data_IF_238659501269
#
_entry.id   IF_238659501269
#
_cell.length_a   1.000
_cell.length_b   1.000
_cell.length_c   1.000
_cell.angle_alpha   90.00
_cell.angle_beta   90.00
_cell.angle_gamma   90.00
#
_symmetry.space_group_name_H-M   'P 1'
#
loop_
_entity.id
_entity.type
_entity.pdbx_description
1 polymer ?
#
# COMPACT_ATOMS: atom_id res chain seq x y z
N UNK A 1 -15.49 -20.51 -6.58
CA UNK A 1 -15.56 -19.95 -7.21
C UNK A 1 -14.83 -19.24 -8.19
N UNK A 2 -15.12 -19.02 -9.64
CA UNK A 2 -14.54 -18.27 -10.82
C UNK A 2 -14.36 -17.42 -10.34
N UNK A 3 -12.97 -17.00 -9.68
CA UNK A 3 -12.67 -15.31 -9.89
C UNK A 3 -12.48 -14.62 -11.41
N UNK A 4 -12.84 -13.57 -11.54
CA UNK A 4 -12.90 -13.00 -12.95
C UNK A 4 -11.77 -12.57 -13.46
N UNK A 5 -11.91 -13.00 -14.54
CA UNK A 5 -10.29 -12.46 -15.21
C UNK A 5 -10.02 -11.40 -15.44
N UNK A 6 -8.98 -10.79 -15.89
CA UNK A 6 -7.87 -9.90 -15.45
C UNK A 6 -8.39 -9.09 -16.67
N UNK A 7 -8.33 -7.45 -16.22
CA UNK A 7 -9.22 -6.47 -17.63
C UNK A 7 -10.58 -6.29 -16.87
N UNK A 8 -11.39 -7.26 -16.48
CA UNK A 8 -13.00 -7.30 -16.09
C UNK A 8 -13.20 -6.01 -15.29
N UNK A 9 -14.26 -5.16 -15.77
CA UNK A 9 -14.85 -4.17 -14.80
C UNK A 9 -15.92 -4.47 -14.18
N UNK A 10 -16.36 -4.62 -13.16
CA UNK A 10 -18.14 -4.94 -12.39
C UNK A 10 -18.20 -3.97 -11.40
N UNK A 11 -19.29 -2.88 -12.29
CA UNK A 11 -19.79 -1.72 -12.45
C UNK A 11 -21.16 -2.23 -11.32
N UNK A 12 -21.13 -1.28 -10.27
CA UNK A 12 -22.63 -1.35 -9.84
C UNK A 12 -22.85 0.27 -9.28
N UNK A 13 -23.83 0.08 -8.75
CA UNK A 13 -24.60 1.79 -8.92
C UNK A 13 -23.72 2.71 -7.92
N UNK A 14 -23.54 1.61 -6.71
CA UNK A 14 -22.79 2.23 -5.74
C UNK A 14 -20.81 2.12 -5.17
N UNK A 15 -20.46 0.89 -6.01
CA UNK A 15 -19.61 -0.05 -6.16
C UNK A 15 -18.76 -0.52 -7.67
N UNK A 16 -17.26 -0.46 -7.90
CA UNK A 16 -16.66 -1.05 -8.93
C UNK A 16 -15.74 -1.64 -8.40
N UNK A 17 -15.46 -2.81 -9.36
CA UNK A 17 -14.47 -3.31 -8.98
C UNK A 17 -13.39 -3.82 -10.25
N UNK A 18 -12.29 -3.21 -10.20
CA UNK A 18 -11.75 -3.57 -11.29
C UNK A 18 -10.72 -4.68 -11.17
N UNK A 19 -10.72 -5.94 -11.74
CA UNK A 19 -9.98 -7.19 -11.90
C UNK A 19 -8.59 -7.02 -12.32
N UNK A 20 -7.83 -7.00 -11.49
CA UNK A 20 -6.53 -6.78 -12.26
C UNK A 20 -5.81 -8.66 -12.30
N UNK A 21 -5.90 -9.17 -11.70
CA UNK A 21 -5.27 -10.59 -11.85
C UNK A 21 -6.33 -11.64 -11.49
N UNK A 22 -6.14 -13.02 -11.23
CA UNK A 22 -4.87 -13.12 -11.96
C UNK A 22 -4.57 -13.04 -13.51
N UNK A 23 -3.67 -13.90 -14.08
CA UNK A 23 -2.84 -13.46 -15.41
C UNK A 23 -2.71 -12.44 -15.03
N UNK A 24 -1.74 -11.46 -14.51
CA UNK A 24 -1.49 -10.28 -14.32
C UNK A 24 -1.07 -9.53 -15.54
N UNK A 25 -2.59 -8.74 -16.04
CA UNK A 25 -2.29 -7.82 -17.13
C UNK A 25 -1.67 -6.51 -16.88
N UNK A 26 -0.94 -5.68 -17.94
CA UNK A 26 -1.03 -4.29 -17.57
C UNK A 26 -2.47 -3.53 -17.63
N UNK A 27 -2.03 -2.43 -16.74
CA UNK A 27 -3.39 -1.62 -16.46
C UNK A 27 -2.91 -0.36 -17.20
N UNK A 28 -1.88 0.06 -17.68
CA UNK A 28 -1.75 1.38 -18.50
C UNK A 28 -1.44 2.62 -17.60
N UNK A 29 -1.51 2.03 -15.97
CA UNK A 29 -1.18 3.24 -15.23
C UNK A 29 0.50 3.15 -15.24
N UNK A 30 1.33 4.02 -14.75
CA UNK A 30 2.60 4.31 -14.24
C UNK A 30 2.44 4.09 -12.58
N UNK A 31 3.42 2.83 -12.27
CA UNK A 31 3.41 2.53 -10.99
C UNK A 31 3.97 3.53 -10.08
N UNK A 32 3.26 3.51 -9.03
CA UNK A 32 3.34 4.72 -7.91
C UNK A 32 2.96 4.40 -6.67
N UNK A 33 4.10 3.90 -5.72
CA UNK A 33 4.06 3.53 -4.36
C UNK A 33 3.41 4.63 -3.24
N UNK A 34 2.29 4.87 -3.53
CA UNK A 34 1.75 5.74 -2.91
C UNK A 34 1.45 5.75 -1.14
N UNK A 35 1.35 4.49 -0.89
CA UNK A 35 1.55 3.89 0.35
C UNK A 35 2.49 3.58 1.42
N UNK A 36 3.95 3.60 0.57
CA UNK A 36 5.44 3.36 0.96
C UNK A 36 5.44 1.79 1.37
N UNK A 37 5.03 0.55 0.53
CA UNK A 37 4.67 -0.47 0.86
C UNK A 37 6.03 -0.83 0.31
N UNK A 38 6.46 -0.67 -0.14
CA UNK A 38 8.01 -1.56 -1.11
C UNK A 38 8.84 -1.21 0.12
N UNK A 39 9.30 -2.22 0.61
CA UNK A 39 10.44 -2.35 1.80
C UNK A 39 11.45 -2.51 1.65
N UNK A 40 11.67 -3.26 0.53
CA UNK A 40 13.09 -3.84 -0.17
C UNK A 40 12.89 -4.33 -1.62
N UNK A 41 13.94 -3.74 -2.26
CA UNK A 41 13.43 -4.34 -3.98
C UNK A 41 15.43 -4.77 -3.93
N UNK A 42 15.45 -5.70 -4.89
CA UNK A 42 16.91 -6.09 -6.01
C UNK A 42 16.26 -6.38 -7.16
N UNK A 43 17.33 -7.12 -7.80
CA UNK A 43 17.18 -7.54 -9.19
C UNK A 43 16.20 -9.33 -8.85
N UNK A 44 16.23 -10.18 -7.70
CA UNK A 44 15.55 -11.52 -7.69
C UNK A 44 14.17 -10.81 -6.78
N UNK A 45 14.14 -10.00 -5.91
CA UNK A 45 12.87 -10.01 -5.24
C UNK A 45 12.65 -8.35 -4.70
N UNK A 46 11.37 -8.36 -4.55
CA UNK A 46 11.08 -7.19 -3.91
C UNK A 46 9.59 -7.74 -2.48
N UNK A 47 9.98 -7.01 -1.47
CA UNK A 47 9.28 -6.86 -0.23
C UNK A 47 8.35 -6.23 -0.25
N UNK A 48 6.64 -6.42 -0.25
CA UNK A 48 5.41 -5.77 -0.22
C UNK A 48 5.22 -6.21 1.96
N UNK A 49 5.11 -4.61 2.21
CA UNK A 49 5.00 -4.63 3.36
C UNK A 49 3.35 -3.87 3.93
N UNK A 50 2.31 -4.00 4.56
CA UNK A 50 1.52 -3.30 5.24
C UNK A 50 1.66 -2.62 6.70
N UNK A 51 2.22 -1.68 7.21
CA UNK A 51 2.67 -0.96 8.42
C UNK A 51 2.49 0.26 8.73
N UNK A 52 1.67 1.35 8.96
CA UNK A 52 1.73 2.02 8.79
C UNK A 52 1.18 3.00 10.34
N UNK A 53 2.46 3.25 11.41
CA UNK A 53 2.15 3.68 12.37
C UNK A 53 2.71 5.62 12.67
N UNK A 54 3.11 5.64 11.53
CA UNK A 54 3.13 6.99 10.81
C UNK A 54 1.51 7.90 10.89
N UNK A 55 0.65 7.06 9.80
CA UNK A 55 -0.90 7.64 9.75
C UNK A 55 -1.07 7.98 11.15
N UNK A 56 -1.19 6.72 12.15
CA UNK A 56 -1.82 6.77 13.28
C UNK A 56 -1.36 8.02 14.17
N UNK A 57 0.04 8.28 13.57
CA UNK A 57 0.45 9.96 14.52
C UNK A 57 -0.17 10.93 13.81
N UNK A 58 -0.69 11.10 12.43
CA UNK A 58 -0.64 12.25 11.47
C UNK A 58 -2.32 12.13 12.16
N UNK A 59 -3.46 11.10 12.07
CA UNK A 59 -4.75 11.24 12.28
C UNK A 59 -4.89 11.74 14.00
N UNK A 60 -4.21 10.98 14.83
CA UNK A 60 -4.12 11.42 16.12
C UNK A 60 -3.77 12.94 16.64
N UNK A 61 -2.68 13.29 16.37
CA UNK A 61 -2.08 14.76 16.68
C UNK A 61 -2.94 15.94 16.28
N UNK A 62 -3.55 16.19 15.16
CA UNK A 62 -4.63 17.05 14.74
C UNK A 62 -6.26 17.03 15.81
N UNK A 63 -6.23 15.29 16.45
CA UNK A 63 -7.25 15.49 17.25
C UNK A 63 -6.55 16.28 18.72
N UNK A 64 -5.15 15.93 19.24
CA UNK A 64 -4.51 15.92 20.42
C UNK A 64 -4.27 17.67 20.42
N UNK A 65 -4.20 17.85 19.33
CA UNK A 65 -4.37 19.75 18.97
C UNK A 65 -5.87 20.38 19.04
N UNK A 66 -6.52 19.93 18.86
CA UNK A 66 -8.00 20.47 18.78
C UNK A 66 -8.44 19.68 20.26
N UNK A 67 -8.42 18.66 21.06
CA UNK A 67 -8.82 18.77 22.47
C UNK A 67 -7.90 19.62 23.63
N UNK A 68 -6.59 19.82 23.22
CA UNK A 68 -6.32 20.66 24.28
C UNK A 68 -6.57 22.17 23.59
N UNK A 69 -7.18 22.64 22.56
CA UNK A 69 -7.33 24.21 22.73
C UNK A 69 -8.98 24.05 23.21
N UNK A 70 -9.80 23.16 22.97
CA UNK A 70 -10.94 22.68 23.82
C UNK A 70 -10.78 22.63 25.08
N UNK A 71 -9.83 22.27 25.83
CA UNK A 71 -10.10 22.36 27.02
C UNK A 71 -9.07 23.21 27.72
N UNK A 72 -7.98 24.49 27.24
CA UNK A 72 -8.08 25.82 27.15
C UNK A 72 -9.42 26.73 27.38
N UNK A 73 -10.01 26.71 26.81
CA UNK A 73 -11.40 27.16 26.67
C UNK A 73 -12.66 26.78 27.81
N UNK A 74 -12.28 25.54 28.39
CA UNK A 74 -13.64 25.41 29.35
C UNK A 74 -12.55 25.28 30.69
N UNK A 75 -11.67 25.73 30.67
CA UNK A 75 -10.81 25.53 31.66
C UNK A 75 -11.48 26.42 33.26
N UNK A 76 -12.52 27.15 33.02
CA UNK A 76 -13.14 28.21 33.96
C UNK A 76 -14.52 27.68 34.31
N UNK A 77 -14.86 26.42 34.07
CA UNK A 77 -15.95 26.49 34.31
C UNK A 77 -15.69 24.57 34.70
N UNK A 78 -15.56 24.66 36.30
CA UNK A 78 -15.27 23.31 37.14
C UNK A 78 -16.44 21.94 36.34
N UNK A 79 -17.64 22.17 36.21
CA UNK A 79 -18.33 21.20 35.65
C UNK A 79 -18.23 20.62 34.12
N UNK A 80 -18.24 21.71 33.37
CA UNK A 80 -17.90 21.24 31.87
C UNK A 80 -16.63 20.45 32.10
N UNK A 81 -15.33 20.99 32.94
CA UNK A 81 -14.34 20.60 32.42
C UNK A 81 -14.04 19.10 32.92
N UNK A 82 -14.52 18.64 34.17
CA UNK A 82 -14.97 17.47 34.33
C UNK A 82 -15.31 16.39 33.57
N UNK A 83 -16.75 16.92 32.78
CA UNK A 83 -17.38 15.94 31.57
C UNK A 83 -16.33 15.66 30.41
N UNK A 84 -15.75 17.47 30.04
CA UNK A 84 -14.65 16.93 28.87
C UNK A 84 -13.61 16.03 28.94
N UNK A 85 -12.67 16.03 30.32
CA UNK A 85 -12.18 15.64 30.75
C UNK A 85 -12.26 14.17 30.65
N UNK A 86 -13.31 13.44 31.32
CA UNK A 86 -13.49 12.19 30.86
C UNK A 86 -13.42 11.67 29.43
N UNK A 87 -14.49 12.75 28.57
CA UNK A 87 -14.87 12.33 27.13
C UNK A 87 -13.31 12.28 26.33
N UNK A 88 -12.22 13.03 27.01
CA UNK A 88 -10.70 13.03 26.45
C UNK A 88 -9.84 12.04 26.53
N UNK A 89 -10.32 11.59 27.40
CA UNK A 89 -9.57 10.28 27.91
C UNK A 89 -10.40 9.26 27.18
N UNK A 90 -11.35 9.23 26.55
CA UNK A 90 -11.94 8.34 25.76
C UNK A 90 -11.36 8.33 24.02
N UNK A 91 -11.47 9.69 23.83
CA UNK A 91 -11.63 9.77 22.57
C UNK A 91 -9.82 10.01 21.83
N UNK A 92 -9.19 10.30 22.91
CA UNK A 92 -7.92 10.51 23.07
C UNK A 92 -6.83 9.58 23.25
N UNK A 93 -7.47 9.20 24.84
CA UNK A 93 -6.63 8.07 25.42
C UNK A 93 -6.83 6.87 24.95
N UNK A 94 -7.76 6.18 24.41
CA UNK A 94 -7.91 5.31 23.90
C UNK A 94 -7.36 4.40 22.24
N UNK A 95 -7.52 5.72 21.49
CA UNK A 95 -6.24 5.58 20.61
C UNK A 95 -4.97 5.43 20.36
N UNK A 96 -4.68 6.54 21.53
CA UNK A 96 -2.84 6.54 22.29
C UNK A 96 -2.50 5.21 22.70
N UNK A 97 -3.34 4.38 23.36
CA UNK A 97 -3.07 3.23 23.76
C UNK A 97 -2.65 2.30 22.86
N UNK A 98 -3.78 2.80 21.65
CA UNK A 98 -3.89 1.51 20.95
C UNK A 98 -2.29 1.75 20.10
N UNK A 99 -1.94 2.75 19.72
CA UNK A 99 -0.73 3.66 18.89
C UNK A 99 0.42 2.96 19.80
N UNK A 100 0.55 3.31 21.07
CA UNK A 100 1.53 2.42 22.12
C UNK A 100 1.86 0.74 22.30
N UNK A 101 0.56 0.24 21.99
CA UNK A 101 0.60 -0.51 21.77
C UNK A 101 0.83 -1.19 20.60
N UNK A 102 0.50 -0.95 19.08
CA UNK A 102 1.20 -0.80 18.26
C UNK A 102 2.55 -0.45 18.04
N UNK A 103 3.59 0.14 18.95
CA UNK A 103 4.88 0.54 18.79
C UNK A 103 5.38 -0.82 19.88
N UNK A 104 4.61 -1.30 20.53
CA UNK A 104 5.40 -2.70 21.22
C UNK A 104 4.98 -3.47 20.80
N UNK A 105 4.26 -4.27 19.35
CA UNK A 105 3.61 -5.49 18.80
C UNK A 105 5.02 -5.58 17.47
N UNK A 106 5.61 -6.44 17.40
CA UNK A 106 6.43 -7.37 16.03
C UNK A 106 5.88 -6.57 14.81
N UNK A 107 6.64 -6.07 13.95
CA UNK A 107 6.40 -5.23 12.37
C UNK A 107 5.98 -6.91 11.97
N UNK A 108 4.54 -6.76 10.88
CA UNK A 108 4.29 -8.14 10.18
C UNK A 108 5.58 -8.27 8.94
N UNK A 109 5.40 -10.00 8.55
CA UNK A 109 6.51 -10.04 7.80
C UNK A 109 6.01 -9.59 6.72
N UNK A 110 6.70 -9.40 5.58
CA UNK A 110 6.67 -9.16 4.14
C UNK A 110 6.77 -10.22 3.19
N UNK A 111 5.51 -10.16 2.11
CA UNK A 111 4.98 -10.50 1.34
C UNK A 111 6.44 -10.56 0.53
N UNK A 112 7.03 -11.50 -0.14
CA UNK A 112 8.26 -11.14 -0.77
C UNK A 112 7.73 -12.02 -2.93
N UNK A 113 8.17 -10.91 -3.51
CA UNK A 113 7.95 -11.18 -4.56
C UNK A 113 9.04 -12.04 -5.36
N UNK A 114 9.37 -12.90 -5.82
CA UNK A 114 10.20 -13.50 -6.49
C UNK A 114 10.19 -13.50 -8.07
N UNK A 115 10.43 -12.71 -8.77
CA UNK A 115 10.74 -12.51 -10.34
C UNK A 115 11.33 -13.41 -10.86
N UNK A 116 12.49 -13.96 -10.90
CA UNK A 116 13.84 -14.76 -10.71
C UNK A 116 12.51 -16.62 -11.31
N UNK A 117 11.54 -16.35 -10.06
CA UNK A 117 11.02 -18.33 -9.60
C UNK A 117 9.53 -17.62 -10.68
N UNK A 118 9.05 -16.23 -10.55
CA UNK A 118 7.80 -15.79 -10.88
C UNK A 118 6.64 -16.68 -9.59
N UNK A 119 7.27 -16.62 -8.80
CA UNK A 119 6.82 -17.15 -7.26
C UNK A 119 5.89 -16.17 -6.07
N UNK A 120 5.54 -16.47 -5.43
CA UNK A 120 5.06 -15.35 -4.47
C UNK A 120 5.17 -16.19 -2.60
N UNK A 121 5.93 -15.76 -2.02
CA UNK A 121 6.19 -16.27 -0.52
C UNK A 121 5.12 -15.60 0.75
N UNK A 122 3.90 -16.15 1.29
CA UNK A 122 3.47 -15.28 2.18
C UNK A 122 3.36 -16.02 3.22
N UNK A 123 4.05 -15.44 3.99
CA UNK A 123 4.27 -16.01 5.82
C UNK A 123 2.55 -15.82 6.07
N UNK A 124 2.44 -16.56 7.19
CA UNK A 124 1.55 -16.77 7.71
C UNK A 124 2.25 -16.76 9.05
N UNK A 125 0.46 -16.66 10.12
CA UNK A 125 1.05 -16.22 11.39
C UNK A 125 1.23 -17.30 12.54
N UNK A 126 0.95 -18.49 11.83
CA UNK A 126 1.86 -19.93 12.58
C UNK A 126 3.21 -20.03 12.79
N UNK A 127 3.59 -19.39 11.74
CA UNK A 127 4.63 -19.44 11.49
C UNK A 127 5.53 -20.26 9.94
N UNK A 128 4.40 -20.94 9.48
CA UNK A 128 4.37 -21.34 8.36
C UNK A 128 4.74 -20.20 7.09
N UNK A 129 4.58 -20.67 5.71
CA UNK A 129 4.29 -20.13 4.71
C UNK A 129 4.18 -20.39 3.58
N UNK A 130 3.26 -20.07 2.60
CA UNK A 130 3.00 -20.50 1.50
C UNK A 130 3.95 -19.78 0.07
N UNK A 131 3.96 -20.98 -1.00
CA UNK A 131 5.13 -20.34 -2.15
C UNK A 131 4.21 -20.88 -3.07
N UNK A 132 3.43 -19.22 -3.71
CA UNK A 132 2.12 -19.03 -4.60
C UNK A 132 2.42 -18.73 -6.10
N UNK A 133 2.38 -19.50 -7.25
CA UNK A 133 2.70 -18.94 -8.30
C UNK A 133 2.15 -17.33 -8.81
N UNK A 134 3.00 -16.65 -9.27
CA UNK A 134 2.33 -15.25 -9.50
C UNK A 134 1.23 -15.11 -10.45
N UNK A 135 1.40 -16.30 -11.47
CA UNK A 135 -0.06 -16.16 -12.19
C UNK A 135 -1.09 -16.76 -11.84
N UNK A 136 -1.02 -17.33 -10.28
CA UNK A 136 -2.49 -17.46 -9.27
C UNK A 136 -2.83 -15.85 -8.70
N UNK A 137 -2.14 -15.01 -8.33
CA UNK A 137 -1.79 -14.11 -7.52
C UNK A 137 -3.59 -13.86 -8.08
N UNK A 138 -4.37 -12.71 -7.16
CA UNK A 138 -5.71 -12.71 -7.93
C UNK A 138 -5.58 -11.36 -7.01
N UNK A 139 -6.16 -10.02 -7.97
CA UNK A 139 -5.43 -8.41 -7.47
C UNK A 139 -6.97 -7.74 -8.46
N UNK A 140 -7.56 -6.92 -7.20
CA UNK A 140 -8.79 -6.16 -7.10
C UNK A 140 -8.46 -4.85 -6.78
N UNK A 141 -8.66 -3.92 -7.52
CA UNK A 141 -9.54 -2.66 -7.82
C UNK A 141 -10.51 -2.01 -7.21
N UNK A 142 -11.32 -2.06 -5.63
CA UNK A 142 -12.39 -2.15 -5.21
C UNK A 142 -12.62 -0.21 -4.92
N UNK A 143 -13.94 -0.02 -5.17
CA UNK A 143 -14.07 1.09 -5.07
C UNK A 143 -15.77 1.34 -4.46
N UNK A 144 -16.11 1.87 -3.53
CA UNK A 144 -17.61 2.18 -3.01
C UNK A 144 -17.39 3.41 -2.85
N UNK A 145 -18.65 3.64 -3.13
CA UNK A 145 -19.24 5.31 -3.60
C UNK A 145 -20.38 5.39 -2.46
N UNK A 146 -20.82 5.99 -1.95
CA UNK A 146 -21.86 6.48 -1.00
C UNK A 146 -22.04 8.11 -1.50
N UNK A 147 -23.87 8.31 -1.25
CA UNK A 147 -24.27 9.86 -1.82
C UNK A 147 -24.92 10.14 -0.13
N UNK A 148 -24.89 11.17 0.50
CA UNK A 148 -25.01 11.88 1.81
C UNK A 148 -25.47 13.19 1.12
N UNK A 149 -26.10 13.98 1.97
CA UNK A 149 -26.51 15.38 2.22
C UNK A 149 -24.95 16.46 2.26
N UNK A 150 -23.95 15.87 2.61
CA UNK A 150 -22.51 16.82 1.68
C UNK A 150 -22.23 16.03 1.23
N UNK A 151 -22.99 15.66 -0.05
CA UNK A 151 -22.46 14.60 -1.00
C UNK A 151 -22.00 13.44 -1.35
N UNK A 152 -20.72 13.48 -2.74
CA UNK A 152 -20.79 11.58 -2.75
C UNK A 152 -19.30 11.71 -2.01
N UNK A 153 -19.25 10.95 -1.30
CA UNK A 153 -18.01 10.53 -0.75
C UNK A 153 -17.66 9.13 -1.68
N UNK A 154 -16.17 8.47 -1.82
CA UNK A 154 -15.58 7.37 -2.36
C UNK A 154 -14.30 7.13 -1.56
N UNK A 155 -15.07 5.46 -0.90
CA UNK A 155 -13.86 4.93 -0.77
C UNK A 155 -13.49 3.81 -1.64
N UNK A 156 -11.72 3.03 -1.00
CA UNK A 156 -11.15 2.13 -2.22
C UNK A 156 -10.25 1.94 -1.50
N UNK A 157 -9.79 0.75 -1.92
CA UNK A 157 -8.60 -0.53 -1.73
C UNK A 157 -8.16 -1.07 -2.53
N UNK A 158 -6.61 -1.50 -2.77
CA UNK A 158 -6.71 -2.91 -3.61
C UNK A 158 -6.36 -4.10 -2.85
N UNK A 159 -6.94 -5.18 -3.30
CA UNK A 159 -6.92 -6.34 -2.58
C UNK A 159 -6.45 -7.24 -3.29
N UNK A 160 -5.06 -7.61 -2.86
CA UNK A 160 -4.54 -9.04 -3.18
C UNK A 160 -5.15 -10.08 -2.80
N UNK A 161 -5.31 -11.11 -3.18
CA UNK A 161 -5.66 -12.59 -2.43
C UNK A 161 -4.60 -13.36 -3.07
N UNK A 162 -4.21 -14.65 -2.08
CA UNK A 162 -3.71 -16.00 -2.10
C UNK A 162 -4.28 -17.05 -2.13
N UNK A 163 -4.17 -18.04 -3.10
CA UNK A 163 -4.73 -19.40 -2.70
C UNK A 163 -4.33 -20.12 -1.61
N UNK A 164 -3.96 -21.09 -1.02
CA UNK A 164 -3.53 -22.20 -0.41
C UNK A 164 -2.69 -22.88 -1.61
N UNK A 165 -1.55 -23.27 -1.76
CA UNK A 165 -0.99 -24.22 -2.38
C UNK A 165 -1.84 -25.96 -2.32
N UNK A 166 -1.77 -26.22 -1.18
CA UNK A 166 -2.44 -27.69 -0.58
C UNK A 166 -3.96 -28.09 -0.86
N UNK A 167 -3.97 -28.32 -1.93
CA UNK A 167 -5.45 -29.29 -1.88
C UNK A 167 -6.21 -29.63 -0.97
N UNK A 168 -5.95 -29.68 -0.01
CA UNK A 168 -6.65 -30.43 1.17
C UNK A 168 -6.73 -29.50 2.73
N UNK A 169 -5.98 -28.33 2.28
CA UNK A 169 -5.88 -27.31 3.21
C UNK A 169 -7.70 -27.02 3.67
N UNK A 170 -7.94 -27.17 4.66
CA UNK A 170 -9.18 -26.24 5.33
C UNK A 170 -9.64 -25.09 5.46
N UNK A 171 -10.84 -24.75 5.25
CA UNK A 171 -12.02 -24.26 4.96
C UNK A 171 -11.27 -22.72 5.23
N UNK A 172 -10.94 -22.69 6.66
CA UNK A 172 -10.48 -21.31 6.83
C UNK A 172 -8.89 -20.80 6.31
N UNK A 173 -7.81 -21.81 5.93
CA UNK A 173 -7.03 -22.09 5.96
C UNK A 173 -6.87 -21.75 3.92
N UNK A 174 -7.52 -21.52 3.27
CA UNK A 174 -7.97 -21.65 1.50
C UNK A 174 -7.32 -20.28 1.12
N UNK A 175 -7.61 -19.11 1.92
CA UNK A 175 -7.24 -17.56 0.77
C UNK A 175 -6.88 -16.92 2.09
N UNK A 176 -5.93 -16.36 1.70
CA UNK A 176 -5.30 -14.96 2.60
C UNK A 176 -5.35 -13.87 1.50
N UNK A 177 -5.76 -13.05 2.07
CA UNK A 177 -5.77 -11.20 1.41
C UNK A 177 -4.91 -10.34 2.21
N UNK A 178 -4.18 -9.28 1.05
CA UNK A 178 -4.06 -8.07 1.41
C UNK A 178 -4.49 -7.34 1.16
N UNK A 179 -5.17 -6.28 2.25
CA UNK A 179 -5.79 -4.98 1.59
C UNK A 179 -5.04 -3.61 1.99
N UNK A 180 -4.65 -3.16 0.50
CA UNK A 180 -4.05 -1.79 0.95
C UNK A 180 -4.94 -0.38 0.63
N UNK A 181 -5.16 0.60 1.23
CA UNK A 181 -6.36 1.38 1.93
C UNK A 181 -5.65 2.88 0.62
N UNK A 182 -5.47 2.58 -0.26
CA UNK A 182 -4.94 3.64 -1.16
C UNK A 182 -5.73 4.47 -2.26
N UNK A 183 -7.22 3.89 -1.63
CA UNK A 183 -7.76 5.03 -2.60
C UNK A 183 -8.52 3.66 -3.95
N UNK A 184 -9.39 3.85 -4.47
CA UNK A 184 -10.04 2.97 -5.18
C UNK A 184 -9.38 3.35 -6.93
N UNK A 185 -9.73 2.37 -8.26
CA UNK A 185 -9.68 2.90 -8.86
C UNK A 185 -8.46 3.02 -9.53
N UNK A 186 -7.81 4.28 -9.96
CA UNK A 186 -6.28 4.87 -11.02
C UNK A 186 -5.31 4.64 -9.61
N UNK A 187 -5.57 4.72 -8.36
CA UNK A 187 -4.62 5.08 -7.85
C UNK A 187 -3.95 3.46 -7.16
N UNK A 188 -5.23 2.38 -6.81
CA UNK A 188 -4.95 1.05 -6.47
C UNK A 188 -4.41 0.86 -7.59
N UNK A 189 -4.59 0.71 -9.01
CA UNK A 189 -3.93 0.50 -10.24
C UNK A 189 -2.59 0.62 -10.48
N UNK A 190 -2.45 1.96 -9.64
CA UNK A 190 -0.85 1.93 -9.94
C UNK A 190 -0.06 1.48 -8.94
N UNK A 191 -0.57 1.25 -7.99
CA UNK A 191 -0.22 0.55 -6.50
C UNK A 191 0.24 -0.97 -7.19
N UNK A 192 -1.07 -1.80 -8.19
CA UNK A 192 -1.00 -3.00 -8.16
C UNK A 192 0.15 -3.08 -9.70
N UNK A 193 0.52 -2.08 -10.36
CA UNK A 193 1.55 -1.73 -11.38
C UNK A 193 2.90 -1.56 -10.72
N UNK A 194 2.89 -1.55 -9.72
CA UNK A 194 4.67 -1.41 -9.21
C UNK A 194 4.82 -2.92 -8.62
N UNK A 195 3.68 -3.84 -8.45
CA UNK A 195 4.52 -4.97 -8.24
C UNK A 195 4.23 -6.33 -9.65
N UNK A 196 3.19 -5.65 -10.48
CA UNK A 196 3.70 -6.12 -11.85
C UNK A 196 3.99 -5.74 -12.52
N UNK A 197 5.02 -4.39 -12.57
CA UNK A 197 6.32 -3.94 -13.38
C UNK A 197 7.35 -4.46 -12.79
N UNK A 198 7.49 -4.87 -11.41
CA UNK A 198 8.64 -5.16 -11.04
C UNK A 198 8.93 -6.71 -11.54
N UNK A 199 7.48 -7.55 -11.22
CA UNK A 199 8.07 -8.98 -11.64
C UNK A 199 7.80 -9.21 -13.06
N UNK A 200 7.20 -8.55 -14.13
CA UNK A 200 7.34 -8.44 -15.23
C UNK A 200 7.85 -7.48 -16.11
N UNK A 201 8.63 -6.70 -15.75
CA UNK A 201 9.58 -6.07 -16.53
C UNK A 201 10.86 -5.47 -16.08
N UNK A 202 11.00 -5.67 -14.62
CA UNK A 202 12.55 -5.37 -13.48
C UNK A 202 12.46 -4.28 -12.83
N UNK A 203 13.07 -4.25 -11.71
CA UNK A 203 13.41 -3.32 -10.80
C UNK A 203 13.60 -2.05 -11.47
N UNK A 204 13.81 -1.91 -12.20
CA UNK A 204 13.74 -0.30 -12.82
C UNK A 204 12.57 0.56 -13.03
N UNK A 205 11.55 -0.93 -12.98
CA UNK A 205 10.09 -0.57 -13.54
C UNK A 205 9.32 0.06 -12.55
N UNK A 206 9.95 -0.14 -11.18
CA UNK A 206 9.12 -0.09 -10.15
C UNK A 206 9.69 0.96 -9.04
N UNK A 207 8.97 1.34 -8.08
CA UNK A 207 9.74 2.76 -7.51
C UNK A 207 10.87 2.15 -6.91
N UNK A 208 11.49 3.26 -6.10
CA UNK A 208 12.79 2.71 -5.20
C UNK A 208 11.80 2.49 -3.89
N UNK A 209 12.43 1.77 -3.04
CA UNK A 209 11.83 1.94 -1.41
C UNK A 209 12.05 3.31 -0.70
N UNK A 210 11.25 3.83 -0.95
CA UNK A 210 11.13 5.04 -0.09
C UNK A 210 10.42 4.97 1.09
N UNK A 211 9.96 4.08 1.42
CA UNK A 211 9.24 3.73 2.74
C UNK A 211 10.28 3.93 4.26
N UNK A 212 11.91 3.27 3.82
CA UNK A 212 12.52 3.03 4.78
C UNK A 212 13.94 4.20 4.67
N UNK A 213 13.92 4.58 3.33
CA UNK A 213 15.18 6.08 3.18
C UNK A 213 14.19 7.31 3.77
N UNK A 214 12.89 7.33 4.05
CA UNK A 214 12.41 8.32 4.25
C UNK A 214 12.13 9.33 5.49
N UNK A 215 13.18 10.38 5.13
CA UNK A 215 13.16 11.02 6.87
C UNK A 215 14.87 10.98 7.68
N UNK A 216 15.41 10.08 6.79
CA UNK A 216 16.72 10.07 7.52
C UNK A 216 18.06 10.82 7.42
N UNK A 217 17.62 11.89 6.62
CA UNK A 217 18.63 13.46 5.67
C UNK A 217 18.21 14.42 5.56
N UNK A 218 18.70 15.34 5.98
CA UNK A 218 18.37 16.86 5.56
C UNK A 218 17.69 16.36 4.01
N UNK A 219 19.02 15.76 3.11
CA UNK A 219 19.29 16.25 2.11
C UNK A 219 17.66 15.35 0.91
N UNK A 220 17.50 14.13 1.69
CA UNK A 220 16.12 13.42 1.40
C UNK A 220 14.80 14.93 1.70
N UNK A 221 14.68 15.34 2.58
CA UNK A 221 13.63 16.02 2.60
C UNK A 221 14.11 17.60 1.97
N UNK A 222 14.61 17.80 1.51
CA UNK A 222 15.03 19.09 0.74
C UNK A 222 14.30 18.58 -0.60
N UNK A 223 14.92 17.55 -1.36
CA UNK A 223 14.93 16.52 -2.22
C UNK A 223 13.32 16.40 -2.55
N UNK A 224 12.59 15.81 -1.24
CA UNK A 224 10.99 15.87 -1.47
C UNK A 224 10.23 16.96 -1.68
N UNK A 225 10.99 18.20 -1.12
CA UNK A 225 10.08 19.70 -1.00
C UNK A 225 10.27 19.84 -2.41
N UNK A 226 11.91 19.67 -3.21
CA UNK A 226 11.88 19.87 -4.42
C UNK A 226 10.93 19.37 -5.53
N UNK A 227 10.64 17.99 -5.39
CA UNK A 227 9.74 17.50 -6.16
C UNK A 227 8.64 17.93 -5.91
N UNK A 228 7.78 17.88 -4.56
CA UNK A 228 6.77 18.71 -4.77
C UNK A 228 6.50 20.04 -5.09
N UNK A 229 7.37 20.79 -5.36
CA UNK A 229 7.49 22.26 -5.28
C UNK A 229 7.61 22.16 -7.10
N UNK A 230 7.93 21.43 -7.77
CA UNK A 230 7.55 21.01 -9.20
C UNK A 230 5.99 21.17 -9.83
N UNK A 231 5.46 20.31 -8.46
CA UNK A 231 3.89 20.11 -9.11
C UNK A 231 3.09 21.51 -8.81
N UNK A 232 3.15 21.85 -7.76
CA UNK A 232 2.38 22.71 -7.07
C UNK A 232 3.20 24.37 -6.82
N UNK A 233 4.37 24.69 -6.90
CA UNK A 233 5.22 25.76 -6.79
C UNK A 233 5.98 25.71 -4.93
N UNK A 234 6.68 26.09 -4.64
CA UNK A 234 7.48 26.50 -3.91
C UNK A 234 6.31 27.14 -2.98
N UNK A 235 5.59 28.15 -2.91
CA UNK A 235 5.04 29.17 -2.03
C UNK A 235 3.74 27.56 -1.23
N UNK A 236 3.17 26.92 -1.97
CA UNK A 236 1.76 26.14 -1.92
C UNK A 236 2.81 25.27 -0.90
N UNK A 237 4.06 24.39 -1.63
CA UNK A 237 4.84 23.75 -0.89
C UNK A 237 5.11 23.39 0.61
N UNK A 238 5.78 25.11 1.06
CA UNK A 238 6.00 25.39 1.78
C UNK A 238 5.09 25.52 3.04
N UNK A 239 4.02 26.19 2.20
CA UNK A 239 2.46 26.38 3.51
C UNK A 239 2.16 24.77 3.51
N UNK A 240 2.13 24.26 2.99
CA UNK A 240 1.51 22.01 2.87
C UNK A 240 2.57 21.46 3.63
N UNK A 241 3.91 21.43 3.41
CA UNK A 241 4.54 20.48 3.66
C UNK A 241 5.73 20.83 5.02
N UNK A 242 5.57 21.96 5.26
CA UNK A 242 5.93 22.62 5.81
C UNK A 242 5.33 23.22 6.89
N UNK A 243 4.17 23.86 6.94
CA UNK A 243 3.16 24.17 8.00
C UNK A 243 2.53 23.56 7.82
N UNK A 244 1.54 22.95 7.37
CA UNK A 244 0.59 22.13 7.65
C UNK A 244 0.98 20.65 7.78
N UNK A 245 2.35 20.31 7.28
CA UNK A 245 2.69 18.53 7.87
C UNK A 245 3.25 18.85 8.92
N UNK A 246 4.31 19.62 9.24
CA UNK A 246 4.83 19.91 11.05
C UNK A 246 4.42 20.01 11.79
N UNK A 247 3.17 20.83 11.73
CA UNK A 247 2.58 21.58 13.18
C UNK A 247 0.90 20.73 13.26
N UNK A 248 0.20 20.77 11.99
CA UNK A 248 -0.84 20.29 12.36
C UNK A 248 -0.89 18.59 11.81
N UNK A 249 0.18 17.83 11.38
CA UNK A 249 0.14 16.33 11.25
C UNK A 249 1.11 16.19 11.94
N UNK A 250 1.90 16.68 12.32
CA UNK A 250 3.26 16.12 13.15
C UNK A 250 4.23 15.15 12.25
N UNK A 251 3.67 15.60 11.27
CA UNK A 251 4.91 14.39 9.66
C UNK A 251 6.69 14.48 10.76
N UNK A 252 7.03 15.16 11.20
CA UNK A 252 8.47 14.84 11.50
C UNK A 252 8.33 13.55 13.00
N UNK A 253 7.52 13.12 13.64
CA UNK A 253 7.08 12.26 14.46
C UNK A 253 6.71 11.38 13.68
N UNK A 254 5.89 11.45 12.96
CA UNK A 254 5.15 10.16 12.11
C UNK A 254 6.54 9.71 12.00
N UNK A 255 7.04 9.95 10.96
CA UNK A 255 8.28 9.78 10.32
C UNK A 255 9.06 9.05 11.21
N UNK A 256 9.46 9.97 12.15
CA UNK A 256 10.35 9.05 12.93
C UNK A 256 10.18 7.37 13.97
N UNK A 257 8.63 7.40 13.97
CA UNK A 257 8.18 6.49 15.03
C UNK A 257 8.14 5.37 13.68
N UNK A 258 7.51 5.82 12.40
CA UNK A 258 7.69 4.93 11.56
C UNK A 258 8.76 4.09 10.99
N UNK A 259 9.95 5.16 11.17
CA UNK A 259 11.48 4.51 10.72
C UNK A 259 11.98 3.65 11.87
N UNK A 260 11.91 4.18 12.94
CA UNK A 260 12.39 3.74 14.11
C UNK A 260 11.97 2.14 14.28
N UNK A 261 10.26 1.98 13.70
CA UNK A 261 9.28 0.79 14.02
C UNK A 261 10.08 -0.10 12.62
N UNK A 262 9.88 0.16 11.74
CA UNK A 262 10.60 -0.37 10.28
C UNK A 262 11.97 -0.70 9.64
N UNK A 263 12.97 0.14 10.42
CA UNK A 263 14.15 0.41 9.79
C UNK A 263 15.30 -1.21 11.13
N UNK A 264 15.75 -1.63 10.71
CA UNK A 264 15.82 -2.50 9.32
C UNK A 264 14.60 -3.29 9.35
N UNK A 265 14.15 -3.41 7.83
CA UNK A 265 12.61 -4.47 7.37
C UNK A 265 12.90 -5.48 7.77
N UNK A 266 11.85 -5.78 8.64
CA UNK A 266 11.47 -7.67 8.76
C UNK A 266 12.27 -8.46 8.13
N UNK A 267 12.62 -9.62 8.14
CA UNK A 267 13.28 -10.59 6.72
C UNK A 267 12.38 -11.90 7.53
N UNK A 268 12.44 -12.44 6.45
CA UNK A 268 11.87 -14.00 6.20
C UNK A 268 13.16 -14.82 6.22
N UNK A 269 13.05 -14.93 8.01
CA UNK A 269 14.60 -16.20 8.46
C UNK A 269 14.19 -17.42 7.90
N UNK A 270 13.51 -18.27 7.83
CA UNK A 270 13.21 -19.93 6.70
C UNK A 270 14.20 -19.84 5.94
N UNK A 271 15.02 -21.04 6.37
CA UNK A 271 16.39 -21.68 5.64
C UNK A 271 15.97 -21.62 4.36
N UNK A 272 14.60 -22.32 3.94
CA UNK A 272 14.43 -22.70 2.62
C UNK A 272 13.76 -21.31 1.44
N UNK A 273 13.09 -20.02 2.07
CA UNK A 273 12.95 -19.04 1.88
C UNK A 273 14.44 -18.13 1.51
N UNK A 274 15.13 -18.44 2.57
CA UNK A 274 16.52 -17.43 2.35
C UNK A 274 17.18 -18.60 0.99
N UNK A 275 17.12 -19.52 1.02
CA UNK A 275 18.10 -20.43 -0.36
C UNK A 275 16.71 -20.00 -1.75
N UNK A 276 15.21 -20.29 -1.04
CA UNK A 276 14.42 -19.46 -2.36
C UNK A 276 14.67 -17.91 -2.66
N UNK A 277 15.90 -17.33 -2.18
CA UNK A 277 15.55 -16.04 -1.89
C UNK A 277 17.41 -15.51 -3.33
N UNK A 278 17.40 -16.75 -3.37
CA UNK A 278 18.80 -16.35 -3.98
C UNK A 278 19.05 -16.20 -5.45
N UNK A 279 19.64 -15.45 -6.20
CA UNK A 279 19.34 -15.44 -7.40
C UNK A 279 19.48 -16.21 -8.24
N UNK A 280 19.08 -17.06 -9.27
CA UNK A 280 19.00 -17.69 -10.19
C UNK A 280 20.00 -17.24 -11.45
N UNK A 281 21.01 -18.39 -12.08
CA UNK A 281 21.26 -17.72 -13.69
C UNK A 281 20.17 -17.37 -14.30
N UNK A 282 20.02 -16.55 -15.57
CA UNK A 282 19.04 -16.59 -16.29
C UNK A 282 18.18 -17.26 -17.19
N UNK A 283 19.08 -18.53 -17.35
CA UNK A 283 18.50 -19.25 -17.73
C UNK A 283 17.82 -20.36 -17.12
N UNK A 284 17.74 -20.48 -16.08
CA UNK A 284 16.56 -20.88 -14.91
C UNK A 284 15.55 -20.07 -14.82
N UNK A 285 15.86 -18.87 -14.95
CA UNK A 285 14.29 -18.06 -14.87
C UNK A 285 13.09 -18.52 -15.22
N UNK A 286 12.15 -18.33 -14.52
CA UNK A 286 10.64 -18.99 -15.19
C UNK A 286 10.31 -18.38 -15.78
N UNK A 287 9.93 -19.10 -17.00
CA UNK A 287 8.97 -17.67 -18.00
C UNK A 287 7.74 -17.93 -17.95
N UNK A 288 6.65 -16.80 -18.76
CA UNK A 288 5.53 -16.57 -18.59
C UNK A 288 4.64 -17.26 -19.33
N UNK A 289 3.65 -18.15 -19.26
CA UNK A 289 2.30 -19.04 -19.62
C UNK A 289 2.41 -18.18 -20.80
N UNK A 290 2.06 -19.31 -21.90
CA UNK A 290 1.72 -18.58 -23.03
C UNK A 290 0.02 -18.32 -22.96
N UNK A 291 -0.63 -18.80 -22.05
CA UNK A 291 -2.12 -17.66 -21.27
C UNK A 291 -1.26 -16.75 -21.15
N UNK A 292 -0.87 -16.17 -20.13
CA UNK A 292 -0.25 -14.89 -19.88
C UNK A 292 0.26 -13.93 -20.92
N UNK A 293 1.16 -14.61 -22.07
CA UNK A 293 1.90 -13.48 -23.31
C UNK A 293 0.68 -13.51 -24.19
N UNK A 294 -0.35 -14.61 -24.75
CA UNK A 294 -1.37 -13.77 -25.42
C UNK A 294 -2.59 -13.01 -24.44
N UNK A 295 -2.44 -12.94 -23.11
CA UNK A 295 -3.32 -11.53 -22.53
C UNK A 295 -2.79 -10.34 -22.24
N UNK A 296 -1.63 -10.48 -22.14
CA UNK A 296 -0.56 -8.95 -22.10
C UNK A 296 -0.68 -8.49 -24.02
N UNK A 297 -0.20 -9.27 -24.69
CA UNK A 297 0.15 -8.50 -26.31
C UNK A 297 -1.72 -8.63 -26.39
N UNK A 298 -2.62 -9.03 -26.02
CA UNK A 298 -4.12 -8.45 -26.35
C UNK A 298 -4.27 -7.12 -25.64
N UNK A 299 -3.83 -6.83 -24.14
CA UNK A 299 -3.98 -6.04 -23.66
C UNK A 299 -3.36 -4.60 -24.11
N UNK A 300 -2.30 -4.98 -24.24
CA UNK A 300 -0.91 -3.97 -25.07
C UNK A 300 -1.57 -3.21 -26.43
N UNK A 301 -2.30 -4.46 -27.21
CA UNK A 301 -3.05 -3.71 -28.66
C UNK A 301 -4.14 -2.68 -27.86
N UNK A 302 -5.16 -3.51 -27.11
CA UNK A 302 -6.07 -2.19 -26.52
C UNK A 302 -5.49 -0.98 -26.24
N UNK A 303 -4.75 -0.98 -25.17
CA UNK A 303 -3.73 0.57 -24.70
C UNK A 303 -3.38 1.49 -26.01
N UNK A 304 -3.28 0.38 -26.76
CA UNK A 304 -2.61 1.73 -28.02
C UNK A 304 -3.22 1.68 -28.31
N UNK A 305 -4.72 1.66 -28.75
CA UNK A 305 -5.58 1.86 -29.46
C UNK A 305 -6.68 2.81 -28.55
N UNK A 306 -6.29 3.41 -27.88
CA UNK A 306 -6.81 3.75 -26.57
C UNK A 306 -5.80 5.23 -26.45
N UNK A 307 -4.40 4.90 -26.66
CA UNK A 307 -3.87 6.45 -26.80
C UNK A 307 -3.41 7.15 -28.13
N UNK A 308 -4.20 6.64 -29.07
CA UNK A 308 -4.52 7.22 -30.14
C UNK A 308 -5.19 8.45 -30.26
N UNK A 309 -4.63 9.67 -30.62
CA UNK A 309 -5.52 10.98 -30.66
C UNK A 309 -6.82 10.44 -31.55
N UNK A 310 -8.04 10.26 -30.97
CA UNK A 310 -8.98 10.64 -32.13
C UNK A 310 -8.95 11.73 -33.27
N UNK A 311 -8.48 11.63 -34.21
CA UNK A 311 -8.37 12.51 -35.18
C UNK A 311 -10.08 12.61 -35.28
N UNK A 312 -10.57 14.12 -34.84
CA UNK A 312 -11.23 14.90 -35.58
C UNK A 312 -11.69 15.32 -36.36
N UNK A 313 -12.26 14.33 -37.36
CA UNK A 313 -13.14 15.09 -38.80
C UNK A 313 -14.33 15.52 -38.28
#
# INVERSE_FOLDING_TARGET
>A
MSTPPAGTTKKRIFSRNDYLAPLPIPTGRKPSDVLNTIWRKNEVFIDIGNYSIGSAVMVLWPMVMLFAFMGYLFRNDPDDMHLFAIMTAFIIGIPTLFLIQGLFREVPLPVRFNRQRREVCVPQADGEYWIVPWESVTAAATQHSSVSQAGKATMGLLIIGFENPDPQAKDDNKHFSLGFNCGGGTTAMALWECMRSYMEIGPDAAPEAAALNSGGSLRYYIDYMSDKAKTRGWILTILWEGVVGVFIFNAPLATYLQRKKLYPPPDLTYPAIIEWSKPLPPEQWAKRSPELEAAIAKREAELAVQMQPVDET
#
